data_IF_912063654759
#
_entry.id   IF_912063654759
#
_cell.length_a   1.000
_cell.length_b   1.000
_cell.length_c   1.000
_cell.angle_alpha   90.00
_cell.angle_beta   90.00
_cell.angle_gamma   90.00
#
_symmetry.space_group_name_H-M   'P 1'
#
loop_
_entity.id
_entity.type
_entity.pdbx_description
1 polymer ?
#
# COMPACT_ATOMS: atom_id res chain seq x y z
N UNK A 1 -12.14 -1.38 2.65
CA UNK A 1 -12.58 -2.69 2.82
C UNK A 1 -13.00 -3.63 1.70
N UNK A 2 -12.46 -4.30 1.60
CA UNK A 2 -13.29 -5.19 0.02
C UNK A 2 -13.93 -6.35 0.62
N UNK A 3 -15.20 -5.97 0.48
CA UNK A 3 -16.19 -6.70 1.27
C UNK A 3 -15.81 -8.17 0.19
N UNK A 4 -16.12 -9.07 0.13
CA UNK A 4 -15.29 -10.94 -0.58
C UNK A 4 -14.14 -10.81 -0.84
N UNK A 5 -13.56 -10.51 -0.53
CA UNK A 5 -11.76 -10.42 -0.74
C UNK A 5 -10.41 -11.23 0.68
N UNK A 6 -10.37 -12.37 0.54
CA UNK A 6 -9.59 -12.30 1.83
C UNK A 6 -8.10 -12.56 1.09
N UNK A 7 -7.49 -13.28 2.29
CA UNK A 7 -5.83 -13.43 2.08
C UNK A 7 -5.45 -14.44 3.41
N UNK A 8 -5.29 -15.34 3.10
CA UNK A 8 -5.02 -16.08 4.46
C UNK A 8 -5.86 -16.51 5.33
N UNK A 9 -7.25 -16.04 5.05
CA UNK A 9 -8.47 -15.81 5.93
C UNK A 9 -8.66 -14.36 6.73
N UNK A 10 -7.57 -13.90 6.34
CA UNK A 10 -7.98 -12.11 7.02
C UNK A 10 -8.42 -11.10 5.65
N UNK A 11 -9.33 -9.83 6.32
CA UNK A 11 -9.75 -8.88 5.45
C UNK A 11 -9.00 -8.66 4.35
N UNK A 12 -8.98 -7.53 3.46
CA UNK A 12 -8.43 -6.96 2.43
C UNK A 12 -9.04 -5.51 2.51
N UNK A 13 -7.50 -4.95 3.22
CA UNK A 13 -8.15 -3.47 2.73
C UNK A 13 -7.26 -2.70 1.60
N UNK A 14 -8.02 -1.32 1.04
CA UNK A 14 -7.66 -0.62 -0.15
C UNK A 14 -7.67 0.67 0.47
N UNK A 15 -6.23 1.39 -0.02
CA UNK A 15 -6.11 3.02 0.48
C UNK A 15 -7.06 3.89 -0.42
N UNK A 16 -7.78 4.49 -0.29
CA UNK A 16 -8.55 5.53 -1.00
C UNK A 16 -7.88 6.60 -1.54
N UNK A 17 -6.64 7.36 -0.45
CA UNK A 17 -6.03 7.89 -1.48
C UNK A 17 -4.24 7.92 -1.04
N UNK A 18 -2.95 8.50 -0.79
CA UNK A 18 -2.04 7.92 -1.03
C UNK A 18 -1.95 7.92 0.83
N UNK A 19 -0.99 7.38 1.05
CA UNK A 19 -0.62 7.53 2.83
C UNK A 19 0.50 8.07 2.95
N UNK A 20 1.13 9.41 3.02
CA UNK A 20 2.38 9.81 3.67
C UNK A 20 2.88 9.26 4.68
N UNK A 21 4.01 9.05 5.05
CA UNK A 21 4.63 9.11 6.12
C UNK A 21 6.12 9.48 6.29
N UNK A 22 6.83 10.21 7.14
CA UNK A 22 8.13 10.32 7.30
C UNK A 22 8.95 10.10 8.50
N UNK A 23 9.71 8.90 8.63
CA UNK A 23 10.46 8.44 9.71
C UNK A 23 11.62 9.19 9.91
N UNK A 24 11.65 10.38 11.21
CA UNK A 24 12.74 10.89 11.61
C UNK A 24 13.89 10.22 11.79
N UNK A 25 13.59 9.14 12.04
CA UNK A 25 15.53 8.64 12.52
C UNK A 25 16.15 8.55 11.24
N UNK A 26 15.17 7.78 9.97
CA UNK A 26 16.45 8.15 8.68
C UNK A 26 15.62 8.66 7.90
N UNK A 27 14.91 9.50 8.03
CA UNK A 27 14.75 10.43 6.99
C UNK A 27 14.05 10.17 5.84
N UNK A 28 13.34 8.84 5.59
CA UNK A 28 12.81 8.48 4.59
C UNK A 28 11.33 8.81 4.81
N UNK A 29 11.40 9.47 3.24
CA UNK A 29 9.68 9.70 3.11
C UNK A 29 8.99 8.31 2.53
N UNK A 30 8.42 7.82 3.13
CA UNK A 30 7.16 6.57 2.65
C UNK A 30 6.13 6.98 2.22
N UNK A 31 5.75 7.31 0.72
CA UNK A 31 4.08 7.36 0.59
C UNK A 31 3.96 6.05 -0.11
N UNK A 32 2.67 5.44 0.51
CA UNK A 32 1.92 4.39 0.14
C UNK A 32 0.89 4.79 -0.41
N UNK A 33 0.92 4.53 -2.20
CA UNK A 33 -0.13 4.43 -3.18
C UNK A 33 -1.58 4.28 -2.82
N UNK A 34 -2.28 4.60 -3.20
CA UNK A 34 -3.51 5.13 -3.27
C UNK A 34 -4.06 3.65 -4.70
N UNK A 35 -4.98 3.41 -4.19
CA UNK A 35 -5.25 2.03 -4.21
C UNK A 35 -4.38 0.30 -3.72
N UNK A 36 -3.58 0.75 -2.88
CA UNK A 36 -2.76 -0.43 -2.40
C UNK A 36 -3.48 -1.39 -2.02
N UNK A 37 -3.79 -2.35 -1.80
CA UNK A 37 -4.32 -3.64 -1.36
C UNK A 37 -3.29 -4.19 -0.01
N UNK A 38 -3.93 -3.52 1.66
CA UNK A 38 -3.34 -4.40 2.87
C UNK A 38 -4.18 -5.56 3.65
N UNK A 39 -3.35 -6.60 3.49
CA UNK A 39 -3.94 -7.84 4.94
C UNK A 39 -3.50 -7.15 6.08
N UNK A 40 -2.98 -6.30 6.43
CA UNK A 40 -2.84 -6.28 7.88
C UNK A 40 -1.94 -6.90 8.30
N UNK A 41 -1.22 -7.82 8.19
CA UNK A 41 -0.66 -9.18 8.41
C UNK A 41 0.31 -8.81 9.67
N UNK A 42 1.04 -7.29 9.41
CA UNK A 42 1.41 -6.90 10.68
C UNK A 42 0.97 -6.70 11.91
N UNK A 43 -0.49 -6.67 12.19
CA UNK A 43 -0.98 -5.89 13.30
C UNK A 43 -1.17 -7.81 14.47
N UNK A 44 -1.04 -7.86 14.93
CA UNK A 44 -1.12 -9.18 16.31
C UNK A 44 -2.21 -9.37 16.32
N UNK A 45 -2.46 -11.21 15.98
CA UNK A 45 -3.80 -12.23 15.99
C UNK A 45 -4.93 -11.50 16.63
N UNK A 46 -4.98 -11.50 17.95
CA UNK A 46 -5.70 -10.96 18.85
C UNK A 46 -6.56 -9.52 18.28
N UNK A 47 -5.90 -8.82 17.55
CA UNK A 47 -6.10 -6.98 17.29
C UNK A 47 -6.34 -7.44 15.75
N UNK A 48 -6.36 -9.14 15.09
CA UNK A 48 -6.98 -8.97 13.62
C UNK A 48 -8.62 -9.10 13.68
N UNK A 49 -9.14 -9.29 14.45
CA UNK A 49 -10.83 -9.00 14.80
C UNK A 49 -11.07 -7.92 14.81
N UNK A 50 -10.97 -6.70 15.52
CA UNK A 50 -10.93 -5.62 15.97
C UNK A 50 -10.25 -4.50 15.38
N UNK A 51 -9.44 -4.74 14.03
CA UNK A 51 -8.62 -3.87 14.05
C UNK A 51 -9.74 -2.72 13.14
N UNK A 52 -9.82 -1.66 13.43
CA UNK A 52 -10.05 -0.01 13.18
C UNK A 52 -9.27 0.23 11.67
N UNK A 53 -9.51 0.25 10.61
CA UNK A 53 -8.24 0.40 10.25
C UNK A 53 -7.52 2.22 9.94
N UNK A 54 -8.47 3.03 10.29
CA UNK A 54 -8.26 3.83 10.95
C UNK A 54 -6.96 4.06 12.67
N UNK A 55 -7.34 3.17 12.86
CA UNK A 55 -6.37 2.66 14.09
C UNK A 55 -5.30 2.98 14.81
N UNK A 56 -4.51 3.14 15.62
CA UNK A 56 -2.63 3.36 15.53
C UNK A 56 -2.18 2.63 14.85
N UNK A 57 -2.17 1.59 15.19
CA UNK A 57 -1.57 0.05 14.67
C UNK A 57 -2.10 -0.50 13.26
N UNK A 58 -3.00 0.15 12.38
CA UNK A 58 -3.21 0.04 11.16
C UNK A 58 -2.76 0.93 10.58
N UNK A 59 -2.89 1.81 11.20
CA UNK A 59 -1.99 3.35 10.01
C UNK A 59 -0.51 2.69 9.86
N UNK A 60 0.32 2.18 11.27
CA UNK A 60 1.55 1.45 11.48
C UNK A 60 1.33 0.67 10.03
N UNK A 61 1.02 -0.42 9.96
CA UNK A 61 0.96 -1.51 9.28
C UNK A 61 0.54 -1.45 7.92
N UNK A 62 0.07 -0.02 7.64
CA UNK A 62 -0.26 0.13 5.88
C UNK A 62 1.40 0.40 5.71
N UNK A 63 2.32 1.60 6.25
CA UNK A 63 3.41 1.39 6.46
C UNK A 63 4.82 0.28 5.96
N UNK A 64 4.47 -0.37 7.17
CA UNK A 64 5.46 -2.03 6.93
C UNK A 64 4.72 -2.83 5.76
N UNK A 65 3.74 -2.92 5.56
CA UNK A 65 3.02 -4.31 4.39
C UNK A 65 3.33 -2.88 2.82
N UNK A 66 3.40 -2.18 3.03
CA UNK A 66 4.37 -1.59 1.53
C UNK A 66 5.78 -1.61 1.42
N UNK A 67 6.62 -1.30 2.68
CA UNK A 67 7.94 -1.49 2.61
C UNK A 67 8.19 -3.14 2.54
N UNK A 68 7.23 -4.17 3.10
CA UNK A 68 7.54 -5.69 2.62
C UNK A 68 6.94 -5.95 1.17
N UNK A 69 6.03 -5.29 0.49
CA UNK A 69 5.54 -5.60 -0.38
C UNK A 69 6.76 -5.02 -1.66
N UNK A 70 7.40 -3.90 -1.35
CA UNK A 70 8.21 -3.32 -2.21
C UNK A 70 9.75 -4.37 -1.97
N UNK A 71 10.31 -5.12 -0.56
CA UNK A 71 11.22 -5.50 -0.44
C UNK A 71 12.81 -5.31 -0.91
N UNK A 72 12.85 -4.23 -0.56
CA UNK A 72 14.56 -3.72 -1.04
C UNK A 72 15.35 -4.88 -0.38
N UNK A 73 16.32 -5.47 -1.22
CA UNK A 73 17.11 -6.02 -0.86
C UNK A 73 17.86 -5.93 0.55
N UNK A 74 17.60 -6.92 1.94
CA UNK A 74 18.82 -5.98 2.43
C UNK A 74 17.83 -4.94 3.70
N UNK A 75 16.61 -4.87 3.49
CA UNK A 75 15.81 -3.56 4.15
C UNK A 75 15.20 -3.89 4.73
N UNK A 76 14.49 -5.50 5.24
CA UNK A 76 13.71 -6.09 6.09
C UNK A 76 13.59 -5.29 7.64
N UNK A 77 14.79 -5.73 8.40
CA UNK A 77 14.89 -4.85 9.85
C UNK A 77 14.89 -3.69 9.73
N UNK A 78 14.97 -2.90 8.34
CA UNK A 78 14.52 -1.36 8.82
C UNK A 78 13.08 -1.03 8.23
N UNK A 79 12.35 -2.02 7.81
CA UNK A 79 10.90 -1.75 7.41
C UNK A 79 10.68 -2.32 8.90
N UNK A 80 11.20 -3.21 9.64
CA UNK A 80 10.15 -3.92 10.91
C UNK A 80 10.48 -2.40 12.25
N UNK A 81 12.21 -1.94 11.85
CA UNK A 81 12.31 -0.69 12.45
C UNK A 81 11.42 0.36 12.52
N UNK A 82 11.18 0.91 11.75
CA UNK A 82 10.18 2.24 11.01
C UNK A 82 8.77 1.77 11.18
N UNK A 83 8.36 0.24 11.29
CA UNK A 83 7.35 -0.06 11.74
C UNK A 83 7.07 0.27 13.17
N UNK A 84 7.89 -0.16 14.04
CA UNK A 84 7.83 0.15 15.49
C UNK A 84 8.16 1.36 15.53
N UNK A 85 8.79 2.72 14.71
CA UNK A 85 8.93 4.02 14.98
C UNK A 85 6.88 4.76 14.61
N UNK A 86 6.71 4.07 13.65
CA UNK A 86 5.11 4.41 13.18
C UNK A 86 4.66 4.37 14.35
N UNK A 87 4.35 2.95 14.89
CA UNK A 87 3.50 2.56 15.86
C UNK A 87 3.56 3.87 17.09
N UNK A 88 4.56 4.01 17.19
CA UNK A 88 4.57 4.98 18.50
C UNK A 88 4.56 5.83 18.23
N UNK A 89 4.10 6.71 16.49
CA UNK A 89 4.26 8.11 16.38
C UNK A 89 2.73 8.19 16.49
N UNK A 90 2.23 7.12 16.01
CA UNK A 90 0.68 7.22 16.12
C UNK A 90 -0.20 6.69 17.58
N UNK A 91 0.48 6.89 18.31
CA UNK A 91 0.32 6.62 19.68
C UNK A 91 0.00 5.55 20.43
N UNK A 92 0.55 4.63 19.46
CA UNK A 92 0.34 2.93 20.30
C UNK A 92 1.55 3.05 21.63
N UNK A 93 0.90 2.27 22.77
CA UNK A 93 2.15 2.28 23.94
C UNK A 93 3.08 1.50 23.45
N UNK A 94 4.46 1.58 24.12
CA UNK A 94 5.40 1.40 23.94
C UNK A 94 5.94 -0.42 24.42
N UNK A 95 4.97 -0.84 25.31
CA UNK A 95 4.27 -2.35 25.58
C UNK A 95 3.97 -2.91 24.09
N UNK A 96 2.97 -2.61 23.64
CA UNK A 96 1.95 -3.23 22.47
C UNK A 96 3.45 -2.98 21.18
N UNK A 97 3.51 -1.93 20.39
CA UNK A 97 5.09 -1.83 20.10
C UNK A 97 5.94 -2.48 19.91
N UNK A 98 6.42 -3.32 21.17
CA UNK A 98 7.29 -3.93 21.31
C UNK A 98 7.17 -5.10 21.07
N UNK A 99 5.69 -5.54 21.35
CA UNK A 99 4.91 -7.18 21.67
C UNK A 99 4.99 -7.34 19.82
N UNK A 100 4.07 -6.42 18.92
CA UNK A 100 3.84 -6.12 17.42
C UNK A 100 5.27 -6.48 16.50
N UNK A 101 6.50 -5.07 17.37
CA UNK A 101 7.62 -5.37 16.55
C UNK A 101 8.62 -6.74 16.87
N UNK A 102 8.17 -7.72 18.07
CA UNK A 102 9.00 -8.78 18.57
C UNK A 102 8.34 -10.15 17.23
N UNK A 103 7.04 -9.88 17.29
CA UNK A 103 6.17 -10.80 16.57
C UNK A 103 6.71 -10.99 15.10
N UNK A 104 6.75 -9.44 14.34
CA UNK A 104 7.30 -9.19 12.49
C UNK A 104 8.82 -9.74 12.70
N UNK A 105 9.85 -9.69 13.91
CA UNK A 105 11.14 -9.46 13.85
C UNK A 105 11.22 -10.99 13.39
N UNK A 106 10.65 -11.98 14.69
CA UNK A 106 10.57 -13.28 14.28
C UNK A 106 9.50 -14.47 13.32
N UNK A 107 8.75 -13.87 12.68
CA UNK A 107 8.03 -14.27 11.73
C UNK A 107 7.49 -13.29 10.28
N UNK A 108 8.00 -12.52 10.18
CA UNK A 108 8.02 -11.74 9.04
C UNK A 108 8.57 -12.05 7.85
N UNK A 109 9.61 -12.79 8.15
CA UNK A 109 10.43 -13.44 6.92
C UNK A 109 9.95 -13.91 5.59
N UNK A 110 8.60 -14.81 5.42
CA UNK A 110 8.07 -15.19 4.96
C UNK A 110 7.39 -14.68 3.73
N UNK A 111 7.02 -12.73 4.39
CA UNK A 111 6.54 -12.28 3.82
C UNK A 111 6.96 -11.16 3.18
N UNK A 112 8.11 -11.12 3.13
CA UNK A 112 9.28 -10.36 2.25
C UNK A 112 9.68 -10.01 1.08
N UNK A 113 8.75 -8.98 -0.15
CA UNK A 113 9.27 -8.67 -1.50
C UNK A 113 8.07 -10.37 -1.77
N UNK A 114 7.49 -10.52 -1.74
CA UNK A 114 6.10 -11.38 -2.21
C UNK A 114 5.68 -10.96 -3.35
N UNK A 115 5.31 -11.27 -4.81
CA UNK A 115 4.90 -10.94 -5.82
C UNK A 115 3.26 -10.70 -5.69
N UNK A 116 2.97 -12.03 -5.16
CA UNK A 116 1.33 -11.63 -4.49
C UNK A 116 0.92 -10.81 -3.79
N UNK A 117 2.07 -9.75 -2.92
CA UNK A 117 1.41 -8.54 -2.43
C UNK A 117 1.95 -7.32 -3.13
N UNK A 118 1.96 -6.99 -4.57
CA UNK A 118 2.01 -5.96 -5.20
C UNK A 118 0.59 -5.85 -6.16
N UNK A 119 -0.27 -5.56 -5.53
CA UNK A 119 -1.83 -5.77 -5.47
C UNK A 119 -2.54 -4.50 -5.25
N UNK A 120 -3.34 -3.74 -6.22
CA UNK A 120 -3.72 -2.92 -6.56
C UNK A 120 -5.46 -2.70 -7.00
N UNK A 121 -6.08 -2.08 -6.44
CA UNK A 121 -8.08 -2.11 -6.75
C UNK A 121 -8.36 -1.03 -6.31
N UNK A 122 -9.06 -0.14 -7.43
CA UNK A 122 -10.11 0.67 -7.55
C UNK A 122 -11.37 0.33 -7.47
N UNK A 123 -11.77 0.77 -5.95
CA UNK A 123 -13.06 0.42 -5.03
C UNK A 123 -14.00 0.78 -6.15
N UNK A 124 -13.66 1.68 -7.54
CA UNK A 124 -15.32 2.26 -8.01
C UNK A 124 -15.06 0.35 -9.13
N UNK A 125 -14.20 -0.17 -9.74
CA UNK A 125 -14.56 -1.13 -10.44
C UNK A 125 -13.81 -2.64 -9.50
N UNK A 126 -14.36 -3.42 -8.57
CA UNK A 126 -13.69 -4.50 -7.70
C UNK A 126 -13.12 -5.38 -8.45
N UNK A 127 -14.05 -5.69 -9.41
CA UNK A 127 -14.03 -6.96 -10.08
C UNK A 127 -13.42 -7.02 -11.41
N UNK A 128 -12.63 -5.94 -11.75
CA UNK A 128 -11.79 -6.07 -13.13
C UNK A 128 -10.17 -6.31 -12.34
N UNK A 129 -9.67 -7.18 -13.07
CA UNK A 129 -7.95 -7.72 -13.11
C UNK A 129 -7.39 -5.98 -13.53
N UNK A 130 -6.79 -5.47 -12.50
CA UNK A 130 -6.32 -3.86 -12.82
C UNK A 130 -4.69 -4.03 -12.88
N UNK A 131 -4.03 -3.93 -13.85
CA UNK A 131 -2.38 -3.47 -13.58
C UNK A 131 -2.05 -2.37 -12.42
N UNK A 132 -0.75 -2.84 -11.60
CA UNK A 132 -0.38 -1.66 -10.43
C UNK A 132 -0.37 -0.65 -11.59
N UNK A 133 -1.13 0.69 -11.24
CA UNK A 133 -0.71 1.99 -11.62
C UNK A 133 0.84 2.41 -12.00
N UNK A 134 2.09 1.66 -11.50
CA UNK A 134 3.39 1.92 -11.87
C UNK A 134 4.13 0.98 -11.18
N UNK A 135 5.28 0.91 -12.00
CA UNK A 135 6.22 0.03 -12.13
C UNK A 135 6.87 -0.08 -10.57
N UNK A 136 6.91 -1.78 -10.15
CA UNK A 136 7.45 -1.88 -8.75
C UNK A 136 8.64 -0.80 -8.28
N UNK A 137 8.74 -0.42 -7.53
CA UNK A 137 9.82 0.41 -6.64
C UNK A 137 10.71 0.03 -6.48
N UNK A 138 12.71 0.39 -6.42
CA UNK A 138 13.50 -0.41 -5.71
C UNK A 138 13.34 -0.11 -4.52
N UNK A 139 13.19 0.99 -3.51
CA UNK A 139 13.39 1.81 -2.66
C UNK A 139 12.04 1.68 -1.94
N UNK A 140 11.76 1.75 -1.17
CA UNK A 140 10.71 1.95 -0.07
C UNK A 140 9.97 3.46 -0.06
N UNK A 141 11.66 4.15 0.17
CA UNK A 141 11.52 5.44 -0.07
C UNK A 141 11.24 7.02 -1.22
N UNK A 142 10.32 7.71 -1.52
CA UNK A 142 10.14 7.71 -2.32
C UNK A 142 11.13 9.50 -2.10
N UNK A 143 11.35 10.22 -0.56
CA UNK A 143 12.48 11.21 -0.43
C UNK A 143 13.13 10.87 0.46
N UNK A 144 14.44 11.89 0.73
CA UNK A 144 15.13 11.72 2.01
C UNK A 144 15.06 13.00 2.61
N UNK A 145 14.26 13.59 3.74
CA UNK A 145 13.99 14.73 4.68
C UNK A 145 14.48 14.77 5.72
N UNK A 146 15.73 15.43 6.23
CA UNK A 146 16.74 15.00 7.56
C UNK A 146 15.64 15.89 8.44
N UNK A 147 15.23 14.64 9.44
CA UNK A 147 14.43 14.99 10.37
C UNK A 147 12.90 15.52 10.15
N UNK A 148 13.01 15.00 9.22
CA UNK A 148 11.01 15.40 8.02
C UNK A 148 10.82 16.81 8.22
N UNK A 149 12.33 17.55 8.56
CA UNK A 149 11.97 19.25 8.55
C UNK A 149 11.19 19.51 6.92
N UNK A 150 10.28 20.41 7.38
CA UNK A 150 8.94 20.46 5.92
C UNK A 150 8.24 19.24 5.46
N UNK A 151 8.67 18.13 6.01
CA UNK A 151 7.24 17.16 5.69
C UNK A 151 5.52 17.55 5.89
N UNK A 152 5.58 18.31 6.67
CA UNK A 152 4.07 18.77 6.84
C UNK A 152 3.72 19.95 6.30
N UNK A 153 5.01 20.79 5.47
CA UNK A 153 4.42 22.43 5.04
C UNK A 153 4.06 21.14 3.57
N UNK A 154 5.69 20.09 2.90
CA UNK A 154 5.36 19.47 1.74
C UNK A 154 3.98 18.58 1.71
N UNK A 155 3.04 18.20 2.32
CA UNK A 155 1.85 18.18 2.01
C UNK A 155 0.93 18.22 1.98
N UNK A 156 0.68 19.68 2.89
CA UNK A 156 -0.08 20.87 2.92
C UNK A 156 -0.40 21.22 1.78
N UNK A 157 0.94 21.71 0.91
CA UNK A 157 1.21 22.45 -0.04
C UNK A 157 0.69 21.15 -1.35
N UNK A 158 0.08 20.08 -1.37
CA UNK A 158 -0.45 19.35 -2.24
C UNK A 158 0.55 18.06 -2.67
N UNK A 159 1.95 18.35 -2.90
CA UNK A 159 2.41 17.46 -3.52
C UNK A 159 2.11 16.26 -2.81
N UNK A 160 1.77 15.24 -4.10
CA UNK A 160 1.84 13.60 -4.47
C UNK A 160 2.85 13.04 -4.95
N UNK A 161 2.89 11.86 -4.57
CA UNK A 161 4.75 11.26 -4.81
C UNK A 161 4.06 10.34 -5.84
N UNK A 162 2.91 9.48 -6.42
CA UNK A 162 2.30 9.07 -7.61
C UNK A 162 1.69 9.85 -8.43
N UNK A 163 1.88 9.50 -9.97
CA UNK A 163 0.54 10.36 -10.63
C UNK A 163 -0.45 9.38 -10.19
N UNK A 164 -1.48 10.66 -10.61
CA UNK A 164 -2.90 10.62 -10.58
C UNK A 164 -3.13 9.98 -12.06
N UNK A 165 -2.86 8.07 -11.92
CA UNK A 165 -2.71 8.00 -13.32
C UNK A 165 -4.48 8.35 -13.98
N UNK A 166 -4.34 8.83 -15.03
CA UNK A 166 -5.46 8.47 -15.89
C UNK A 166 -5.47 7.42 -16.31
N UNK A 167 -5.71 6.17 -15.78
CA UNK A 167 -5.65 4.81 -15.96
C UNK A 167 -5.62 4.73 -17.12
N UNK A 168 -4.53 3.98 -17.86
CA UNK A 168 -4.50 3.75 -19.22
C UNK A 168 -5.10 2.41 -19.30
N UNK A 169 -6.38 2.03 -19.02
CA UNK A 169 -7.43 1.60 -19.45
C UNK A 169 -7.30 1.00 -21.14
N UNK A 170 -6.50 -0.17 -21.32
CA UNK A 170 -6.89 -0.69 -23.06
C UNK A 170 -8.44 -0.90 -23.11
N UNK A 171 -8.84 -0.21 -23.59
CA UNK A 171 -10.32 -0.22 -24.21
C UNK A 171 -10.33 -1.39 -24.82
N UNK A 172 -11.05 -2.64 -24.48
CA UNK A 172 -11.30 -3.63 -25.55
C UNK A 172 -11.80 -2.90 -26.45
N UNK A 173 -11.14 -2.80 -28.04
CA UNK A 173 -11.61 -2.49 -28.98
C UNK A 173 -13.10 -2.93 -29.36
N UNK A 174 -14.16 -2.11 -29.44
CA UNK A 174 -15.32 -3.07 -29.67
C UNK A 174 -14.73 -3.53 -31.28
N UNK A 175 -15.26 -4.80 -31.49
CA UNK A 175 -15.58 -5.07 -32.99
C UNK A 175 -15.96 -3.73 -34.09
N UNK A 176 -15.33 -3.43 -34.82
CA UNK A 176 -15.70 -2.64 -35.80
C UNK A 176 -17.04 -3.44 -36.61
N UNK A 177 -17.89 -2.43 -36.20
CA UNK A 177 -19.40 -3.03 -36.74
C UNK A 177 -19.00 -3.22 -38.72
N UNK A 178 -18.66 -4.08 -38.77
CA UNK A 178 -18.62 -4.44 -40.42
C UNK A 178 -19.38 -3.32 -40.91
N UNK A 179 -19.62 -2.41 -41.73
CA UNK A 179 -20.38 -1.54 -42.69
C UNK A 179 -21.27 -2.82 -43.51
N UNK A 180 -22.76 -2.28 -42.99
CA UNK A 180 -24.22 -2.96 -43.39
C UNK A 180 -24.75 -2.02 -44.87
N UNK A 181 -24.34 -2.40 -45.62
CA UNK A 181 -24.76 -1.41 -46.95
C UNK A 181 -24.33 -2.05 -48.33
N UNK A 182 -24.02 -3.07 -48.57
CA UNK A 182 -23.32 -3.67 -50.08
C UNK A 182 -25.06 -3.45 -50.67
N UNK A 183 -25.42 -1.97 -51.88
CA UNK A 183 -26.02 -2.14 -52.54
C UNK A 183 -25.87 -3.56 -53.66
N UNK A 184 -26.98 -4.91 -53.53
CA UNK A 184 -27.14 -5.53 -54.34
C UNK A 184 -27.07 -4.62 -56.18
N UNK A 185 -26.34 -4.83 -56.98
CA UNK A 185 -26.24 -4.93 -58.50
C UNK A 185 -27.40 -5.35 -59.21
N UNK A 186 -28.22 -4.76 -60.46
CA UNK A 186 -29.17 -4.90 -61.04
C UNK A 186 -28.95 -6.57 -61.77
#
# INVERSE_FOLDING_TARGET
MLFNMTKQGRKLFVLNDEFPFCDTVTGKVIVVPKWYVTDFASVPWYGQGVVNPQGPTARAAIIHDWLYTVGEKGKRQEADDIFYRAMKKFGVSDFEAGIAYNAVRAGGERGYGLADDWMFIDPTRPMAKQPAPFGKPRTGATKIMPKCIGFETLIAGGWKAYPVARASYAVPQMPIAAPSGMPKKP
#
